data_IF_964045311736
#
_entry.id   IF_964045311736
#
_cell.length_a   1.000
_cell.length_b   1.000
_cell.length_c   1.000
_cell.angle_alpha   90.00
_cell.angle_beta   90.00
_cell.angle_gamma   90.00
#
_symmetry.space_group_name_H-M   'P 1'
#
loop_
_entity.id
_entity.type
_entity.pdbx_description
1 polymer ?
#
# COMPACT_ATOMS: atom_id res chain seq x y z
N UNK A 1 11.33 -4.78 -0.68
CA UNK A 1 12.76 -5.56 -1.20
C UNK A 1 13.72 -4.51 -0.45
N UNK A 2 14.66 -5.29 0.13
CA UNK A 2 15.76 -4.69 0.92
C UNK A 2 15.62 -3.49 1.95
N UNK A 3 14.54 -3.67 2.70
CA UNK A 3 14.38 -2.97 3.72
C UNK A 3 14.83 -3.67 5.71
N UNK A 4 15.92 -3.72 5.44
CA UNK A 4 16.48 -4.95 6.55
C UNK A 4 16.16 -3.64 7.99
N UNK A 5 16.68 -2.29 7.55
CA UNK A 5 16.55 -1.10 8.19
C UNK A 5 15.21 -0.62 9.37
N UNK A 6 14.09 -1.28 8.34
CA UNK A 6 12.83 -0.91 9.14
C UNK A 6 12.12 -1.91 9.68
N UNK A 7 12.59 -3.54 9.33
CA UNK A 7 11.88 -4.60 9.88
C UNK A 7 11.37 -4.13 11.26
N UNK A 8 12.40 -3.56 12.39
CA UNK A 8 12.59 -4.04 13.79
C UNK A 8 11.12 -2.92 14.21
N UNK A 9 10.90 -1.64 13.85
CA UNK A 9 10.17 -0.49 14.26
C UNK A 9 8.67 -1.20 13.41
N UNK A 10 8.54 -1.69 12.24
CA UNK A 10 7.87 -2.14 10.86
C UNK A 10 6.87 -3.44 12.54
N UNK A 11 7.66 -4.09 12.24
CA UNK A 11 7.22 -5.48 13.52
C UNK A 11 7.26 -5.05 14.77
N UNK A 12 7.02 -4.08 15.61
CA UNK A 12 6.80 -3.57 17.11
C UNK A 12 5.49 -3.15 16.59
N UNK A 13 5.43 -1.73 15.57
CA UNK A 13 3.77 -1.49 15.12
C UNK A 13 2.83 -2.99 14.40
N UNK A 14 3.34 -3.88 14.05
CA UNK A 14 2.37 -5.05 13.57
C UNK A 14 1.82 -5.94 15.24
N UNK A 15 2.86 -5.68 15.92
CA UNK A 15 2.07 -6.45 16.65
C UNK A 15 0.81 -6.76 17.62
N UNK A 16 -0.04 -5.86 17.31
CA UNK A 16 -1.41 -5.59 17.53
C UNK A 16 -2.36 -6.97 16.37
N UNK A 17 -1.66 -7.01 15.57
CA UNK A 17 -2.26 -7.70 14.40
C UNK A 17 -2.45 -9.36 15.23
N UNK A 18 -2.98 -10.11 14.53
CA UNK A 18 -3.37 -11.70 15.09
C UNK A 18 -2.20 -12.21 13.89
N UNK A 19 -1.90 -11.97 13.09
CA UNK A 19 -0.94 -12.46 12.41
C UNK A 19 -0.27 -11.78 11.11
N UNK A 20 0.77 -11.22 10.31
CA UNK A 20 1.51 -10.57 9.83
C UNK A 20 2.24 -11.84 8.77
N UNK A 21 1.56 -11.41 7.90
CA UNK A 21 2.07 -12.49 6.11
C UNK A 21 2.93 -11.21 5.88
N UNK A 22 4.09 -11.83 4.86
CA UNK A 22 4.95 -10.63 3.81
C UNK A 22 5.27 -11.35 2.88
N UNK A 23 4.88 -11.15 1.88
CA UNK A 23 5.76 -11.53 0.63
C UNK A 23 7.10 -10.62 0.11
N UNK A 24 8.05 -11.14 0.24
CA UNK A 24 9.60 -10.37 -0.15
C UNK A 24 9.74 -11.28 -1.69
N UNK A 25 10.23 -9.66 -2.20
CA UNK A 25 10.15 -9.58 -3.48
C UNK A 25 11.65 -9.94 -4.03
N UNK A 26 12.66 -10.42 -3.46
CA UNK A 26 14.11 -10.44 -3.55
C UNK A 26 14.81 -9.90 -3.32
N UNK A 27 14.35 -9.74 -1.81
CA UNK A 27 15.78 -8.78 -0.90
C UNK A 27 16.88 -9.99 -0.75
N UNK A 28 17.83 -9.25 -0.52
CA UNK A 28 19.53 -9.88 -0.44
C UNK A 28 19.97 -9.44 1.04
N UNK A 29 19.78 -7.89 1.51
CA UNK A 29 19.78 -7.65 2.47
C UNK A 29 19.68 -8.56 3.91
N UNK A 30 19.09 -9.77 3.91
CA UNK A 30 18.55 -10.07 5.42
C UNK A 30 17.00 -9.92 5.95
N UNK A 31 16.30 -9.32 5.17
CA UNK A 31 14.78 -8.70 5.38
C UNK A 31 14.13 -9.61 5.58
N UNK A 32 13.96 -10.83 5.13
CA UNK A 32 12.94 -11.64 5.02
C UNK A 32 13.69 -12.63 6.10
N UNK A 33 14.79 -13.05 6.88
CA UNK A 33 15.24 -13.91 7.94
C UNK A 33 15.04 -12.93 9.17
N UNK A 34 14.85 -12.01 8.93
CA UNK A 34 14.97 -11.03 10.26
C UNK A 34 13.46 -10.82 10.74
N UNK A 35 12.58 -10.78 9.60
CA UNK A 35 11.42 -10.81 9.37
C UNK A 35 11.05 -12.12 10.54
N UNK A 36 11.63 -13.11 10.32
CA UNK A 36 11.17 -14.35 10.22
C UNK A 36 11.44 -14.92 11.96
N UNK A 37 12.12 -13.96 12.25
CA UNK A 37 13.07 -14.00 13.42
C UNK A 37 11.95 -13.17 14.43
N UNK A 38 11.47 -12.48 14.29
CA UNK A 38 9.79 -11.56 14.48
C UNK A 38 9.20 -11.98 14.36
N UNK A 39 8.40 -13.23 13.75
CA UNK A 39 7.45 -14.18 14.10
C UNK A 39 6.53 -13.56 12.53
N UNK A 40 6.65 -13.23 11.57
CA UNK A 40 6.45 -12.87 10.65
C UNK A 40 6.33 -13.81 9.56
N UNK A 41 5.07 -14.57 9.07
CA UNK A 41 4.95 -15.10 8.10
C UNK A 41 5.79 -14.74 6.28
N UNK A 42 7.01 -15.49 5.96
CA UNK A 42 7.69 -15.19 5.12
C UNK A 42 7.60 -15.93 4.03
N UNK A 43 7.30 -15.20 2.64
CA UNK A 43 7.00 -16.20 1.45
C UNK A 43 7.92 -15.18 0.82
N UNK A 44 8.58 -15.85 -0.51
CA UNK A 44 9.76 -15.36 -1.33
C UNK A 44 8.83 -15.13 -2.64
N UNK A 45 8.66 -14.43 -3.39
CA UNK A 45 8.92 -14.65 -4.59
C UNK A 45 9.38 -13.09 -6.00
N UNK A 46 9.90 -13.59 -6.83
CA UNK A 46 10.75 -12.89 -7.93
C UNK A 46 9.18 -12.29 -8.84
N UNK A 47 8.90 -11.12 -8.84
CA UNK A 47 7.52 -10.45 -9.85
C UNK A 47 8.04 -10.04 -11.00
N UNK A 48 8.17 -11.05 -12.02
CA UNK A 48 8.69 -10.47 -13.19
C UNK A 48 7.87 -10.74 -14.10
N UNK A 49 7.48 -9.21 -15.36
CA UNK A 49 7.91 -8.35 -15.14
C UNK A 49 7.60 -7.47 -13.58
N UNK A 50 8.08 -6.38 -13.45
CA UNK A 50 7.25 -5.98 -11.95
C UNK A 50 6.56 -5.12 -12.16
N UNK A 51 5.56 -5.31 -11.50
CA UNK A 51 4.22 -4.17 -11.31
C UNK A 51 3.69 -4.32 -9.81
N UNK A 52 3.30 -3.42 -8.90
CA UNK A 52 2.60 -3.16 -7.57
C UNK A 52 1.59 -4.13 -7.48
N UNK A 53 0.76 -4.08 -8.18
CA UNK A 53 -0.67 -4.58 -8.22
C UNK A 53 -0.27 -6.57 -8.12
N UNK A 54 0.32 -7.00 -8.72
CA UNK A 54 0.71 -7.95 -8.78
C UNK A 54 1.25 -8.23 -7.13
N UNK A 55 2.55 -7.89 -6.39
CA UNK A 55 2.62 -7.94 -5.50
C UNK A 55 1.92 -7.85 -4.56
N UNK A 56 1.13 -7.20 -4.56
CA UNK A 56 0.46 -6.61 -3.19
C UNK A 56 -0.79 -7.79 -3.64
N UNK A 57 -1.19 -8.35 -4.97
CA UNK A 57 -2.42 -9.77 -4.84
C UNK A 57 -1.53 -10.77 -4.17
N UNK A 58 -0.35 -10.68 -4.75
CA UNK A 58 0.67 -12.27 -4.36
C UNK A 58 0.36 -12.06 -2.36
N UNK A 59 0.89 -11.17 -2.31
CA UNK A 59 1.00 -10.77 -0.84
C UNK A 59 -0.44 -11.27 0.09
N UNK A 60 -1.86 -10.66 -0.55
CA UNK A 60 -3.10 -10.67 -0.46
C UNK A 60 -3.57 -12.42 -0.23
N UNK A 61 -2.99 -13.10 -1.45
CA UNK A 61 -3.57 -14.70 -1.81
C UNK A 61 -2.72 -15.68 -0.51
N UNK A 62 -1.86 -14.63 0.39
CA UNK A 62 -1.09 -15.36 1.30
C UNK A 62 -1.83 -15.15 2.22
N UNK A 63 -2.32 -14.24 2.72
CA UNK A 63 -3.27 -14.36 3.89
C UNK A 63 -4.42 -15.17 4.36
N UNK A 64 -4.55 -15.85 5.21
CA UNK A 64 -5.77 -17.30 5.50
C UNK A 64 -7.38 -16.36 5.02
N UNK A 65 -8.21 -17.43 4.62
CA UNK A 65 -9.30 -17.26 3.63
C UNK A 65 -10.16 -16.68 4.95
N UNK A 66 -9.96 -17.28 6.40
CA UNK A 66 -10.76 -16.85 7.86
C UNK A 66 -10.14 -16.21 7.99
N UNK A 67 -10.18 -15.27 7.55
CA UNK A 67 -8.72 -13.48 7.79
C UNK A 67 -10.72 -13.18 8.03
N UNK A 68 -10.96 -12.17 8.84
CA UNK A 68 -11.71 -11.19 8.53
C UNK A 68 -11.14 -9.71 7.64
N UNK A 69 -10.23 -9.09 8.21
CA UNK A 69 -9.63 -8.07 7.88
C UNK A 69 -8.03 -7.94 7.48
N UNK A 70 -8.35 -7.46 6.40
CA UNK A 70 -6.47 -7.44 5.74
C UNK A 70 -5.84 -5.90 6.13
N UNK A 71 -4.88 -5.35 6.61
CA UNK A 71 -4.60 -4.29 6.91
C UNK A 71 -2.90 -3.92 6.32
N UNK A 72 -3.08 -3.58 5.31
CA UNK A 72 -1.87 -3.39 4.26
C UNK A 72 -1.32 -1.99 4.22
N UNK A 73 0.35 -2.41 4.93
CA UNK A 73 1.37 -1.40 5.12
C UNK A 73 2.81 -2.05 4.67
N UNK A 74 3.38 -1.12 3.87
CA UNK A 74 4.72 -1.30 3.66
C UNK A 74 5.72 -1.33 4.57
N UNK A 75 6.99 -1.81 4.97
CA UNK A 75 8.00 -1.54 5.75
C UNK A 75 8.10 -0.13 5.64
N UNK A 76 8.42 0.98 5.50
CA UNK A 76 8.06 1.96 5.68
C UNK A 76 7.02 2.68 6.35
N UNK A 77 6.17 2.13 6.18
CA UNK A 77 5.13 2.71 7.04
C UNK A 77 4.53 2.04 8.66
N UNK A 78 4.40 2.85 9.65
CA UNK A 78 4.43 2.68 10.83
C UNK A 78 2.98 3.19 11.80
N UNK A 79 2.37 1.48 11.95
CA UNK A 79 0.54 2.09 12.57
C UNK A 79 1.19 3.01 14.39
N UNK A 80 0.61 3.74 14.31
CA UNK A 80 0.54 4.43 15.94
C UNK A 80 0.02 3.57 16.25
N UNK A 81 0.28 2.89 18.29
CA UNK A 81 -0.03 2.31 19.27
C UNK A 81 -1.62 2.16 19.36
N UNK A 82 -2.72 1.21 19.71
CA UNK A 82 -3.45 1.78 19.46
C UNK A 82 -4.85 1.51 18.64
N UNK A 83 -4.26 1.35 17.31
CA UNK A 83 -4.48 0.98 15.81
C UNK A 83 -5.70 -0.03 15.78
N UNK A 84 -5.49 -1.13 16.35
CA UNK A 84 -6.19 -2.30 16.09
C UNK A 84 -7.65 -1.99 16.86
N UNK A 85 -7.49 -1.64 18.18
CA UNK A 85 -8.59 -1.31 19.06
C UNK A 85 -9.41 -0.45 18.78
N UNK A 86 -8.92 0.89 18.18
CA UNK A 86 -9.54 1.58 16.65
C UNK A 86 -10.07 1.64 15.63
N UNK A 87 -9.67 0.49 15.29
CA UNK A 87 -10.10 0.06 13.88
C UNK A 87 -11.36 -1.07 14.02
N UNK A 88 -11.61 -2.31 15.64
CA UNK A 88 -12.65 -2.78 15.39
C UNK A 88 -13.42 -1.96 16.09
N UNK A 89 -13.48 -0.68 16.77
CA UNK A 89 -14.32 -0.27 17.28
C UNK A 89 -15.30 0.34 16.08
N UNK A 90 -14.64 0.80 15.17
CA UNK A 90 -14.95 1.39 13.61
C UNK A 90 -15.59 0.56 12.85
N UNK A 91 -14.93 -0.60 12.69
CA UNK A 91 -15.36 -1.90 11.91
C UNK A 91 -16.89 -2.27 12.24
N UNK A 92 -18.38 -2.05 11.20
CA UNK A 92 -19.10 -2.86 11.57
C UNK A 92 -19.44 -4.23 10.46
N UNK A 93 -20.25 -5.12 11.32
CA UNK A 93 -20.87 -5.93 10.34
C UNK A 93 -21.14 -6.15 8.40
N UNK A 94 -20.16 -6.35 7.83
CA UNK A 94 -21.13 -5.71 6.30
C UNK A 94 -19.63 -4.58 5.78
N UNK A 95 -18.89 -4.16 6.72
CA UNK A 95 -17.97 -3.24 6.11
C UNK A 95 -16.71 -3.72 5.39
N UNK A 96 -16.88 -3.03 3.92
CA UNK A 96 -15.67 -3.17 2.71
C UNK A 96 -14.57 -2.72 3.08
N UNK A 97 -14.52 -1.58 3.40
CA UNK A 97 -13.09 -1.19 3.75
C UNK A 97 -13.24 0.19 5.06
N UNK A 98 -12.11 0.58 5.53
CA UNK A 98 -11.87 1.43 6.51
C UNK A 98 -11.09 2.34 6.16
N UNK A 99 -11.37 3.96 5.91
CA UNK A 99 -10.14 4.99 5.76
C UNK A 99 -9.48 5.69 7.36
N UNK A 100 -8.70 5.66 6.80
CA UNK A 100 -7.64 6.34 8.43
C UNK A 100 -6.61 6.81 7.65
N UNK A 101 -6.20 8.23 9.39
CA UNK A 101 -5.28 9.17 8.90
C UNK A 101 -3.87 8.70 8.45
N UNK A 102 -3.35 9.04 7.10
CA UNK A 102 -2.30 8.72 6.76
C UNK A 102 -1.15 9.74 6.85
N UNK A 103 0.04 9.85 7.84
CA UNK A 103 1.12 11.25 7.33
C UNK A 103 2.27 10.81 6.42
N UNK A 104 2.10 11.18 5.15
CA UNK A 104 3.10 11.47 4.16
C UNK A 104 4.24 11.72 4.31
N UNK A 105 4.04 12.73 5.19
CA UNK A 105 5.54 13.62 5.26
C UNK A 105 5.60 14.10 6.61
N UNK A 106 6.48 14.22 7.35
CA UNK A 106 6.93 15.49 8.58
C UNK A 106 7.74 16.60 8.23
N UNK A 107 7.53 17.45 8.83
CA UNK A 107 8.31 18.68 8.67
C UNK A 107 9.78 18.41 9.53
N UNK A 108 10.89 19.89 9.16
CA UNK A 108 12.29 19.34 9.75
C UNK A 108 12.02 19.85 11.45
N UNK A 109 10.58 20.41 12.10
CA UNK A 109 10.92 19.95 13.61
C UNK A 109 9.72 19.37 14.22
N UNK A 110 9.62 18.08 12.78
CA UNK A 110 9.24 17.01 13.82
C UNK A 110 7.45 16.97 13.73
N UNK A 111 6.60 17.86 13.09
CA UNK A 111 5.33 18.09 13.32
C UNK A 111 4.85 17.38 11.71
N UNK A 112 3.44 16.89 11.33
CA UNK A 112 2.77 16.22 10.68
C UNK A 112 3.08 17.26 9.56
N UNK A 113 3.51 17.22 8.20
CA UNK A 113 3.52 17.47 7.09
C UNK A 113 2.27 17.33 5.72
N UNK A 114 2.69 16.80 4.73
CA UNK A 114 1.22 16.11 3.98
C UNK A 114 0.35 14.57 5.04
N UNK A 115 -0.94 15.30 5.23
CA UNK A 115 -1.90 14.20 5.83
C UNK A 115 -3.18 14.14 4.76
N UNK A 116 -3.11 12.94 4.59
CA UNK A 116 -4.88 12.52 4.13
C UNK A 116 -5.20 11.36 4.48
N UNK A 117 -6.58 10.72 4.18
CA UNK A 117 -6.94 9.83 4.31
C UNK A 117 -6.65 8.57 3.29
N UNK A 118 -6.36 7.35 3.67
CA UNK A 118 -5.78 6.65 3.14
C UNK A 118 -6.87 4.81 3.51
N UNK A 119 -7.13 4.40 2.24
CA UNK A 119 -8.18 3.17 2.19
C UNK A 119 -7.41 2.11 1.86
N UNK A 120 -6.33 0.97 2.57
CA UNK A 120 -5.42 0.06 2.79
C UNK A 120 -5.91 -0.43 3.30
N UNK A 121 -6.87 -0.52 4.11
CA UNK A 121 -7.63 -1.58 5.43
C UNK A 121 -9.22 -1.82 4.39
N UNK A 122 -9.20 -3.19 4.41
CA UNK A 122 -10.27 -4.01 3.67
C UNK A 122 -10.80 -5.51 4.34
N UNK A 123 -12.07 -5.76 4.11
CA UNK A 123 -12.48 -7.30 3.93
C UNK A 123 -11.43 -8.16 3.83
N UNK A 124 -11.59 -9.17 3.52
CA UNK A 124 -10.81 -10.21 3.46
C UNK A 124 -11.11 -10.63 1.79
N UNK A 125 -12.40 -10.67 1.57
CA UNK A 125 -12.91 -11.36 0.55
C UNK A 125 -13.52 -10.42 -0.44
N UNK A 126 -13.36 -9.95 -1.61
CA UNK A 126 -14.11 -9.57 -2.83
C UNK A 126 -13.13 -8.08 -3.50
N UNK A 127 -11.76 -8.26 -2.82
CA UNK A 127 -11.02 -7.04 -2.81
C UNK A 127 -9.58 -7.62 -3.83
N UNK A 128 -9.49 -6.61 -4.62
CA UNK A 128 -8.37 -7.14 -5.66
C UNK A 128 -7.24 -5.79 -5.58
N UNK A 129 -5.84 -5.32 -5.67
CA UNK A 129 -5.36 -4.58 -6.16
C UNK A 129 -5.22 -4.57 -7.42
N UNK A 130 -5.32 -3.40 -8.11
CA UNK A 130 -5.16 -3.25 -9.55
C UNK A 130 -4.00 -1.59 -10.13
N UNK A 131 -3.53 -1.61 -11.08
CA UNK A 131 -2.40 -0.56 -11.27
C UNK A 131 -1.16 -0.74 -11.32
N UNK A 132 -0.68 -0.76 -12.37
CA UNK A 132 0.46 -1.50 -12.31
C UNK A 132 1.52 -0.24 -10.64
N UNK A 133 1.09 0.74 -10.73
CA UNK A 133 1.63 1.48 -10.27
C UNK A 133 0.80 2.37 -9.51
N UNK A 134 0.83 3.17 -8.45
CA UNK A 134 -0.19 4.07 -7.70
C UNK A 134 -1.52 2.98 -7.35
N UNK A 135 -1.01 1.99 -6.97
CA UNK A 135 -2.37 0.90 -7.40
C UNK A 135 -3.46 1.03 -5.95
N UNK A 136 -4.61 0.53 -6.32
CA UNK A 136 -6.05 0.85 -5.64
C UNK A 136 -6.49 -0.67 -5.26
N UNK A 137 -7.41 -0.36 -4.53
CA UNK A 137 -8.09 -1.55 -4.42
C UNK A 137 -9.23 -1.29 -5.02
N UNK A 138 -9.96 -2.32 -5.80
CA UNK A 138 -10.65 -1.90 -6.65
C UNK A 138 -12.29 -3.59 -6.08
N UNK A 139 -13.15 -3.52 -5.83
CA UNK A 139 -14.17 -4.28 -5.40
C UNK A 139 -13.81 -5.33 -6.80
N UNK A 140 -14.39 -7.01 -6.75
CA UNK A 140 -14.24 -7.61 -8.10
C UNK A 140 -15.01 -9.03 -7.38
N UNK A 141 -15.51 -8.98 -6.15
CA UNK A 141 -16.77 -9.71 -5.59
C UNK A 141 -18.42 -9.57 -6.53
N UNK A 142 -19.01 -10.45 -5.96
CA UNK A 142 -20.53 -10.31 -6.42
C UNK A 142 -21.37 -9.24 -5.67
N UNK A 143 -22.27 -8.69 -6.52
CA UNK A 143 -23.06 -7.50 -5.94
C UNK A 143 -22.12 -6.10 -5.47
N UNK A 144 -22.68 -5.20 -5.07
CA UNK A 144 -22.00 -3.78 -4.67
C UNK A 144 -20.78 -4.47 -3.41
N UNK A 145 -19.89 -3.48 -3.03
CA UNK A 145 -19.06 -3.78 -2.17
C UNK A 145 -19.73 -3.21 -0.88
N UNK A 146 -19.07 -3.38 0.50
CA UNK A 146 -19.58 -3.24 1.37
C UNK A 146 -19.24 -1.68 1.94
N UNK A 147 -19.67 -1.00 2.74
CA UNK A 147 -19.14 0.48 2.84
C UNK A 147 -17.95 0.63 3.83
N UNK A 148 -17.27 1.86 2.74
CA UNK A 148 -16.03 2.09 3.56
C UNK A 148 -16.22 3.12 4.70
N UNK A 149 -15.44 2.73 6.11
CA UNK A 149 -16.21 3.41 7.18
C UNK A 149 -14.62 4.52 7.48
N UNK A 150 -15.10 5.68 8.45
CA UNK A 150 -13.42 6.36 8.89
C UNK A 150 -13.55 5.60 10.73
N UNK A 151 -11.68 5.16 10.03
CA UNK A 151 -11.41 4.80 11.85
C UNK A 151 -10.62 5.99 12.23
N UNK A 152 -10.92 6.98 12.62
CA UNK A 152 -10.39 8.14 12.88
C UNK A 152 -9.28 8.34 14.28
N UNK A 153 -9.17 6.90 14.45
CA UNK A 153 -8.13 6.53 16.02
C UNK A 153 -7.03 5.84 15.48
N UNK A 154 -7.38 4.89 14.10
CA UNK A 154 -6.28 4.64 13.29
C UNK A 154 -5.54 6.16 12.61
N UNK A 155 -4.43 5.12 13.24
CA UNK A 155 -3.08 6.86 12.29
C UNK A 155 -1.82 5.89 11.58
N UNK A 156 -1.53 5.58 10.57
CA UNK A 156 -0.38 5.34 9.93
C UNK A 156 0.67 6.53 9.50
N UNK A 157 2.18 6.34 9.83
CA UNK A 157 3.00 7.09 9.68
C UNK A 157 4.20 6.57 8.93
N UNK A 158 4.39 7.58 7.64
CA UNK A 158 5.24 6.82 6.67
C UNK A 158 6.46 7.38 6.42
N UNK A 159 7.78 6.75 6.53
CA UNK A 159 8.68 7.10 6.70
C UNK A 159 9.79 6.43 5.92
N UNK A 160 9.68 7.40 4.47
CA UNK A 160 10.19 6.66 3.21
C UNK A 160 11.77 6.53 3.19
N UNK A 161 12.58 5.52 2.56
CA UNK A 161 14.04 5.99 2.06
C UNK A 161 14.42 6.67 1.03
N UNK A 162 14.75 7.70 1.04
CA UNK A 162 15.53 8.61 0.47
C UNK A 162 16.40 8.09 -0.61
N UNK A 163 16.55 6.95 -0.35
CA UNK A 163 18.41 6.21 -1.55
C UNK A 163 17.14 5.36 -2.35
N UNK A 164 15.87 5.25 -2.10
CA UNK A 164 15.05 4.35 -3.52
C UNK A 164 14.93 5.20 -4.43
N UNK A 165 15.12 4.73 -5.76
CA UNK A 165 14.80 5.39 -7.03
C UNK A 165 13.53 5.02 -7.28
N UNK A 166 13.10 6.08 -7.90
CA UNK A 166 11.30 6.01 -8.65
C UNK A 166 11.85 5.52 -10.23
N UNK A 167 12.75 5.60 -10.81
CA UNK A 167 13.08 5.27 -12.05
C UNK A 167 12.27 4.41 -12.60
N UNK A 168 11.41 3.63 -12.11
CA UNK A 168 10.76 2.24 -12.99
C UNK A 168 8.86 3.06 -12.77
N UNK A 169 8.56 4.21 -11.99
CA UNK A 169 7.47 4.47 -12.08
C UNK A 169 6.73 5.12 -13.62
N UNK A 170 7.71 5.93 -14.37
CA UNK A 170 7.40 6.11 -15.60
C UNK A 170 6.33 5.02 -16.74
N UNK A 171 7.22 3.97 -16.95
CA UNK A 171 7.05 2.85 -17.75
C UNK A 171 5.95 2.29 -17.13
N UNK A 172 5.86 2.21 -15.68
CA UNK A 172 4.86 1.40 -14.90
C UNK A 172 2.84 2.55 -15.59
N UNK A 173 3.17 3.87 -15.02
CA UNK A 173 2.41 4.61 -15.47
C UNK A 173 2.36 4.69 -17.02
N UNK A 174 2.87 5.03 -17.71
CA UNK A 174 2.78 4.64 -19.55
C UNK A 174 1.96 3.45 -19.46
N UNK A 175 2.48 2.21 -18.94
CA UNK A 175 1.43 1.06 -19.05
C UNK A 175 -0.49 1.10 -18.38
N UNK A 176 -0.18 1.61 -17.25
CA UNK A 176 -1.66 1.81 -16.66
C UNK A 176 -2.59 2.69 -17.30
N UNK A 177 -2.03 3.82 -17.90
CA UNK A 177 -2.70 4.33 -19.17
C UNK A 177 -3.02 3.67 -20.32
N UNK A 178 -1.80 2.34 -20.84
CA UNK A 178 -2.52 1.89 -22.13
C UNK A 178 -3.31 0.89 -22.13
N UNK A 179 -3.67 -0.01 -20.39
CA UNK A 179 -4.17 -0.90 -20.27
C UNK A 179 -6.00 -0.51 -19.94
N UNK A 180 -5.91 1.10 -18.85
CA UNK A 180 -6.86 1.62 -18.61
C UNK A 180 -6.82 2.80 -19.70
N UNK A 181 -7.43 3.51 -20.54
CA UNK A 181 -7.45 4.37 -21.09
C UNK A 181 -8.13 5.59 -20.49
N UNK A 182 -9.23 5.32 -20.32
CA UNK A 182 -10.44 5.73 -19.71
C UNK A 182 -10.36 6.05 -17.96
N UNK A 183 -9.27 5.98 -17.53
CA UNK A 183 -8.99 6.28 -15.95
C UNK A 183 -8.71 8.04 -15.79
N UNK A 184 -9.13 8.23 -15.53
CA UNK A 184 -8.75 9.84 -15.44
C UNK A 184 -7.58 10.13 -14.19
N UNK A 185 -7.47 8.81 -13.07
CA UNK A 185 -6.56 8.86 -12.28
C UNK A 185 -5.46 8.70 -12.61
N UNK A 186 -4.94 7.44 -13.64
CA UNK A 186 -3.81 6.78 -13.93
C UNK A 186 -3.24 8.06 -15.38
N UNK A 187 -4.33 8.87 -16.17
CA UNK A 187 -3.96 9.46 -17.07
C UNK A 187 -3.60 11.49 -16.35
N UNK A 188 -3.79 11.22 -15.00
CA UNK A 188 -3.34 12.72 -14.25
C UNK A 188 -1.87 11.92 -14.00
N UNK A 189 -1.79 10.82 -13.41
CA UNK A 189 -0.81 10.63 -12.58
C UNK A 189 0.05 10.67 -13.72
N UNK A 190 0.21 10.32 -14.47
CA UNK A 190 1.34 9.94 -15.99
C UNK A 190 1.77 11.72 -16.63
N UNK A 191 0.74 11.84 -16.59
CA UNK A 191 0.37 13.91 -17.11
C UNK A 191 1.74 14.75 -16.05
N UNK A 192 1.29 13.84 -14.79
CA UNK A 192 2.27 14.84 -13.48
C UNK A 192 4.11 14.33 -13.71
N UNK A 193 3.80 13.10 -13.46
CA UNK A 193 4.94 12.30 -14.09
C UNK A 193 6.03 12.94 -14.76
N UNK A 194 5.38 13.14 -16.42
CA UNK A 194 5.81 13.83 -17.29
C UNK A 194 6.41 15.19 -16.90
N UNK A 195 5.39 15.98 -16.42
CA UNK A 195 5.74 17.65 -15.76
C UNK A 195 6.96 17.10 -14.85
N UNK A 196 6.81 16.61 -13.94
CA UNK A 196 8.36 16.52 -13.08
C UNK A 196 9.23 16.28 -13.69
N UNK A 197 9.46 15.34 -15.26
CA UNK A 197 10.59 14.88 -15.70
C UNK A 197 10.98 16.26 -17.06
N UNK A 198 9.87 17.05 -16.68
CA UNK A 198 10.08 18.29 -17.75
C UNK A 198 9.54 18.20 -18.94
N UNK A 199 9.01 17.02 -19.17
CA UNK A 199 8.56 16.55 -20.83
C UNK A 199 7.17 17.15 -21.34
N UNK A 200 7.65 18.38 -20.87
CA UNK A 200 5.90 19.34 -21.57
C UNK A 200 4.94 19.45 -21.97
N UNK A 201 5.39 18.59 -23.52
CA UNK A 201 4.49 18.31 -24.60
C UNK A 201 4.31 17.31 -24.39
N UNK A 202 4.46 15.94 -23.94
CA UNK A 202 3.88 14.79 -23.24
C UNK A 202 2.94 14.86 -22.26
N UNK A 203 3.20 16.10 -21.43
CA UNK A 203 2.40 16.58 -20.35
C UNK A 203 0.98 17.12 -20.72
N UNK A 204 1.12 17.99 -21.51
CA UNK A 204 0.07 18.34 -22.27
C UNK A 204 -1.15 17.86 -23.13
N UNK A 205 -0.20 17.01 -23.73
CA UNK A 205 -1.17 15.63 -24.82
C UNK A 205 -1.58 14.62 -23.77
N UNK A 206 -1.22 14.32 -23.02
CA UNK A 206 -1.35 13.87 -21.97
C UNK A 206 -3.02 14.22 -21.07
N UNK A 207 -2.85 15.33 -20.69
CA UNK A 207 -3.96 15.90 -19.90
C UNK A 207 -5.01 16.69 -20.83
N UNK A 208 -4.97 16.93 -21.82
CA UNK A 208 -5.78 17.40 -23.08
C UNK A 208 -6.78 16.09 -23.49
#
# INVERSE_FOLDING_TARGET
KDEAQFVDRWMDSMSEADQVVVLDTGSDDGTPDRLRALGAQVSQELISPWRFDTARNRSLDLVPEDADICVCADLDEVFRPGWRAALEAAWQPGCGQAAYRYTWSFNPDGSEGVVFWQEKIHARRGYRWVHPVHEVLRWTGPGAPGPTVTAEGVQLDHHPDGRKSRGQYLPLLELSVQEEPEDDRNVHYLGREYLFRGRWDDCIRTLE
#
